data_IF_157795592902
#
_entry.id   IF_157795592902
#
_cell.length_a   1.000
_cell.length_b   1.000
_cell.length_c   1.000
_cell.angle_alpha   90.00
_cell.angle_beta   90.00
_cell.angle_gamma   90.00
#
_symmetry.space_group_name_H-M   'P 1'
#
loop_
_entity.id
_entity.type
_entity.pdbx_description
1 polymer ?
#
# COMPACT_ATOMS: atom_id res chain seq x y z
N UNK A 1 -18.45 5.32 11.23
CA UNK A 1 -19.05 5.74 9.88
C UNK A 1 -17.98 4.32 9.28
N UNK A 2 -18.42 3.40 8.52
CA UNK A 2 -17.67 2.54 7.98
C UNK A 2 -17.03 2.95 6.83
N UNK A 3 -15.54 3.38 7.35
CA UNK A 3 -14.99 3.30 6.19
C UNK A 3 -14.87 2.57 4.83
N UNK A 4 -14.96 3.62 3.99
CA UNK A 4 -15.14 3.27 2.51
C UNK A 4 -13.76 2.85 2.24
N UNK A 5 -14.04 1.09 1.36
CA UNK A 5 -12.77 1.30 0.74
C UNK A 5 -12.68 1.26 -1.31
N UNK A 6 -11.64 2.39 -0.61
CA UNK A 6 -11.94 3.18 -2.24
C UNK A 6 -10.45 3.92 -3.23
N UNK A 7 -9.89 2.54 -2.72
CA UNK A 7 -8.20 3.08 -3.34
C UNK A 7 -8.11 3.13 -4.50
N UNK A 8 -8.77 2.42 -5.48
CA UNK A 8 -8.95 3.06 -7.38
C UNK A 8 -8.87 4.70 -7.17
N UNK A 9 -10.54 5.01 -6.44
CA UNK A 9 -11.07 5.81 -6.38
C UNK A 9 -9.90 7.00 -6.07
N UNK A 10 -9.35 6.85 -4.93
CA UNK A 10 -8.51 7.89 -4.60
C UNK A 10 -6.72 8.00 -5.22
N UNK A 11 -6.49 6.77 -5.77
CA UNK A 11 -5.02 7.15 -6.84
C UNK A 11 -5.35 6.85 -8.07
N UNK A 12 -6.10 7.03 -8.96
CA UNK A 12 -6.78 6.41 -10.26
C UNK A 12 -5.71 6.20 -11.01
N UNK A 13 -4.33 7.23 -10.89
CA UNK A 13 -3.23 7.06 -11.60
C UNK A 13 -2.13 6.37 -11.35
N UNK A 14 -2.15 5.55 -9.82
CA UNK A 14 -1.32 4.33 -9.76
C UNK A 14 -1.76 3.30 -10.27
N UNK A 15 -3.23 3.05 -10.63
CA UNK A 15 -4.07 1.82 -11.18
C UNK A 15 -4.21 1.57 -12.83
N UNK A 16 -3.60 2.88 -13.28
CA UNK A 16 -3.95 3.15 -14.47
C UNK A 16 -2.60 2.59 -15.06
N UNK A 17 -1.55 1.77 -14.68
CA UNK A 17 -0.64 1.38 -14.85
C UNK A 17 -0.38 0.17 -15.13
N UNK A 18 -1.41 -0.53 -14.61
CA UNK A 18 -1.90 -2.19 -14.13
C UNK A 18 -2.57 -2.43 -14.90
N UNK A 19 -2.66 -3.99 -15.75
CA UNK A 19 -3.05 -4.30 -16.67
C UNK A 19 -4.16 -5.24 -15.90
N UNK A 20 -5.24 -6.21 -16.19
CA UNK A 20 -6.12 -6.04 -15.14
C UNK A 20 -6.11 -7.45 -14.23
N UNK A 21 -5.14 -8.36 -14.79
CA UNK A 21 -4.52 -9.38 -13.55
C UNK A 21 -3.87 -8.69 -12.41
N UNK A 22 -2.58 -7.72 -12.58
CA UNK A 22 -2.13 -7.25 -11.69
C UNK A 22 -3.27 -6.10 -10.81
N UNK A 23 -3.96 -5.31 -11.76
CA UNK A 23 -4.67 -4.59 -11.08
C UNK A 23 -5.57 -5.39 -10.01
N UNK A 24 -6.36 -6.93 -10.37
CA UNK A 24 -7.28 -7.43 -9.01
C UNK A 24 -6.45 -8.32 -7.99
N UNK A 25 -5.05 -8.45 -8.69
CA UNK A 25 -3.94 -8.75 -7.07
C UNK A 25 -3.84 -7.94 -6.54
N UNK A 26 -3.22 -6.61 -6.83
CA UNK A 26 -3.40 -5.79 -5.54
C UNK A 26 -4.31 -5.46 -4.91
N UNK A 27 -5.72 -5.34 -5.99
CA UNK A 27 -6.78 -4.54 -5.23
C UNK A 27 -7.22 -5.86 -3.86
N UNK A 28 -7.10 -6.88 -4.17
CA UNK A 28 -7.13 -8.00 -3.37
C UNK A 28 -6.12 -8.28 -2.21
N UNK A 29 -5.37 -7.91 -2.07
CA UNK A 29 -4.32 -8.34 -1.05
C UNK A 29 -4.53 -6.66 -0.53
N UNK A 30 -4.76 -5.39 -0.92
CA UNK A 30 -5.15 -3.98 0.15
C UNK A 30 -6.68 -4.24 0.48
N UNK A 31 -7.26 -4.78 0.08
CA UNK A 31 -8.89 -5.18 0.48
C UNK A 31 -8.73 -6.52 1.94
N UNK A 32 -7.55 -7.42 1.81
CA UNK A 32 -7.01 -8.10 2.96
C UNK A 32 -6.43 -6.95 4.00
N UNK A 33 -5.60 -6.35 3.99
CA UNK A 33 -5.11 -5.73 4.91
C UNK A 33 -5.75 -4.49 5.35
N UNK A 34 -6.79 -4.09 4.35
CA UNK A 34 -7.84 -3.14 5.35
C UNK A 34 -8.68 -4.06 6.02
N UNK A 35 -9.29 -5.15 6.15
CA UNK A 35 -10.15 -6.04 6.28
C UNK A 35 -9.30 -6.34 7.73
N UNK A 36 -7.95 -5.91 8.43
CA UNK A 36 -7.20 -6.42 9.42
C UNK A 36 -7.07 -5.51 10.08
N UNK A 37 -7.63 -4.10 9.55
CA UNK A 37 -7.21 -2.74 10.08
C UNK A 37 -6.18 -1.71 10.18
N UNK A 38 -5.66 -2.37 8.45
CA UNK A 38 -4.33 -0.80 7.77
C UNK A 38 -5.63 -0.03 7.38
N UNK A 39 -5.04 1.16 7.25
CA UNK A 39 -6.02 2.38 6.93
C UNK A 39 -4.67 2.88 5.66
N UNK A 40 -5.58 2.58 4.22
CA UNK A 40 -5.21 3.06 2.95
C UNK A 40 -4.54 4.19 2.87
N UNK A 41 -2.99 4.64 2.17
CA UNK A 41 -2.11 5.40 2.40
C UNK A 41 -1.37 5.71 0.66
N UNK A 42 -1.28 6.58 0.59
CA UNK A 42 -0.76 6.27 -1.30
C UNK A 42 0.50 5.73 -1.50
N UNK A 43 1.51 5.99 0.16
CA UNK A 43 3.05 5.61 -0.27
C UNK A 43 2.92 3.43 -0.06
N UNK A 44 2.12 3.01 0.64
CA UNK A 44 1.74 1.86 0.57
C UNK A 44 1.26 1.42 -0.93
N UNK A 45 0.35 1.88 -1.14
CA UNK A 45 0.07 1.50 -2.45
C UNK A 45 0.31 1.60 -3.37
N UNK A 46 1.72 2.86 -3.66
CA UNK A 46 2.44 2.91 -5.03
C UNK A 46 3.52 1.68 -4.46
N UNK A 47 4.16 1.50 -3.52
CA UNK A 47 5.01 0.41 -3.18
C UNK A 47 4.75 -0.85 -3.47
N UNK A 48 3.12 -1.11 -3.16
CA UNK A 48 2.51 -2.55 -3.60
C UNK A 48 2.35 -2.57 -5.43
N UNK A 49 2.48 -1.39 -5.96
CA UNK A 49 1.99 -1.41 -7.18
C UNK A 49 2.83 -1.44 -8.27
N UNK A 50 4.22 -0.74 -7.65
CA UNK A 50 5.87 -1.05 -8.07
C UNK A 50 6.26 -2.50 -8.23
N UNK A 51 6.07 -2.86 -6.54
CA UNK A 51 6.24 -4.28 -7.13
C UNK A 51 5.55 -5.47 -7.68
N UNK A 52 4.25 -5.36 -7.85
CA UNK A 52 3.42 -5.80 -8.95
C UNK A 52 3.62 -5.67 -10.09
N UNK A 53 3.98 -4.68 -11.03
CA UNK A 53 4.51 -4.37 -11.82
C UNK A 53 5.96 -4.26 -12.51
N UNK A 54 6.71 -4.90 -11.53
CA UNK A 54 7.97 -5.42 -11.59
C UNK A 54 8.87 -4.41 -11.52
N UNK A 55 8.82 -3.17 -11.31
CA UNK A 55 9.53 -1.97 -10.75
C UNK A 55 10.53 -1.93 -9.50
N UNK A 56 10.06 -2.92 -8.69
CA UNK A 56 11.00 -2.84 -7.63
C UNK A 56 10.75 -4.47 -7.31
N UNK A 57 12.28 -4.92 -6.44
CA UNK A 57 11.64 -6.58 -6.21
C UNK A 57 11.02 -6.31 -4.68
N UNK A 58 10.43 -7.85 -4.59
CA UNK A 58 9.84 -7.93 -3.17
C UNK A 58 10.53 -7.69 -2.05
N UNK A 59 12.23 -7.99 -2.35
CA UNK A 59 12.98 -7.61 -1.15
C UNK A 59 13.17 -6.04 -1.09
N UNK A 60 13.29 -4.97 -2.04
CA UNK A 60 12.75 -3.61 -1.98
C UNK A 60 11.66 -3.06 -1.43
N UNK A 61 10.53 -4.02 -1.66
CA UNK A 61 9.05 -3.62 -1.25
C UNK A 61 9.47 -3.82 0.11
N UNK A 62 9.74 -5.34 1.09
CA UNK A 62 9.70 -5.43 2.39
C UNK A 62 10.74 -4.44 2.74
N UNK A 63 12.15 -4.22 2.24
CA UNK A 63 13.05 -3.24 2.90
C UNK A 63 11.93 -1.66 2.93
N UNK A 64 11.39 -0.95 2.50
CA UNK A 64 10.55 0.13 2.41
C UNK A 64 9.53 -0.21 3.63
N UNK A 65 9.02 -1.29 3.55
CA UNK A 65 7.92 -1.40 4.41
C UNK A 65 8.70 -1.33 5.87
N UNK A 66 9.48 -2.08 5.94
CA UNK A 66 9.97 -2.05 7.33
C UNK A 66 10.66 -0.51 7.91
N UNK A 67 11.30 -0.22 6.82
CA UNK A 67 11.63 1.62 7.36
C UNK A 67 10.69 2.67 7.80
N UNK A 68 9.49 2.42 6.90
CA UNK A 68 8.29 3.10 7.37
C UNK A 68 7.60 2.73 8.60
N UNK A 69 7.46 1.48 9.11
CA UNK A 69 7.30 1.11 10.31
C UNK A 69 7.99 1.55 11.56
N UNK A 70 9.13 1.40 11.13
CA UNK A 70 10.38 2.30 12.39
C UNK A 70 10.40 3.69 12.59
N UNK A 71 10.01 4.06 10.99
CA UNK A 71 9.51 5.88 11.23
C UNK A 71 8.19 5.99 11.90
N UNK A 72 7.56 5.58 11.88
CA UNK A 72 5.97 5.20 12.49
C UNK A 72 6.25 5.42 14.19
N UNK A 73 7.07 4.29 14.34
CA UNK A 73 7.34 4.39 15.77
C UNK A 73 8.30 5.48 16.37
N UNK A 74 8.92 6.03 15.58
CA UNK A 74 10.25 6.48 16.04
C UNK A 74 9.54 7.84 16.06
N UNK A 75 8.17 8.56 15.59
CA UNK A 75 7.43 9.77 15.46
C UNK A 75 6.55 9.40 16.75
N UNK A 76 5.54 7.69 17.04
CA UNK A 76 4.89 8.04 17.95
C UNK A 76 5.78 8.19 19.44
N UNK A 77 7.08 7.61 19.61
CA UNK A 77 8.09 7.44 20.78
C UNK A 77 8.13 9.25 21.06
N UNK A 78 8.87 9.90 20.10
CA UNK A 78 8.94 11.14 20.17
C UNK A 78 7.91 12.23 21.06
N UNK A 79 6.56 11.91 20.61
CA UNK A 79 5.02 12.36 20.70
C UNK A 79 4.67 12.65 22.13
N UNK A 80 5.31 11.12 23.03
CA UNK A 80 5.02 10.98 24.26
C UNK A 80 6.28 11.65 25.34
#
# INVERSE_FOLDING_TARGET
>A
MATKFDVEERWPELFAQLDSAQRRAVVQSLASAWHEGWEPNREDVADLIDEARGAITFEEYQRRSVAKAERAISRERAAL
#
